data_IF_030461477466
#
_entry.id   IF_030461477466
#
_cell.length_a   1.000
_cell.length_b   1.000
_cell.length_c   1.000
_cell.angle_alpha   90.00
_cell.angle_beta   90.00
_cell.angle_gamma   90.00
#
_symmetry.space_group_name_H-M   'P 1'
#
loop_
_entity.id
_entity.type
_entity.pdbx_description
1 polymer ?
#
# COMPACT_ATOMS: atom_id res chain seq x y z
N UNK A 1 37.37 21.63 13.74
CA UNK A 1 35.97 21.30 13.83
C UNK A 1 36.28 19.84 14.18
N UNK A 2 35.97 19.24 15.32
CA UNK A 2 36.09 17.57 15.44
C UNK A 2 34.14 17.22 15.28
N UNK A 3 33.59 17.12 13.69
CA UNK A 3 32.73 16.30 13.18
C UNK A 3 32.96 14.70 13.63
N UNK A 4 31.71 14.06 13.99
CA UNK A 4 32.19 12.60 14.35
C UNK A 4 31.83 11.97 12.38
N UNK A 5 33.26 11.41 11.80
CA UNK A 5 32.55 11.42 10.52
C UNK A 5 31.55 9.61 9.82
N UNK A 6 30.59 9.38 11.04
CA UNK A 6 29.70 8.07 10.95
C UNK A 6 28.22 9.04 10.43
N UNK A 7 27.28 7.62 9.73
CA UNK A 7 26.29 8.38 9.11
C UNK A 7 25.09 8.70 10.93
N UNK A 8 24.73 9.70 10.74
CA UNK A 8 23.86 10.26 12.21
C UNK A 8 24.25 10.47 13.02
N UNK A 9 25.67 11.04 13.08
CA UNK A 9 26.86 11.32 14.24
C UNK A 9 27.13 10.30 15.41
N UNK A 10 27.42 8.79 14.64
CA UNK A 10 27.67 7.44 15.60
C UNK A 10 26.09 7.03 16.06
N UNK A 11 24.77 7.57 16.17
CA UNK A 11 23.61 7.39 16.74
C UNK A 11 23.06 5.81 16.05
N UNK A 12 22.93 5.08 16.78
CA UNK A 12 22.09 3.46 16.15
C UNK A 12 20.72 4.27 15.85
N UNK A 13 20.15 3.84 14.28
CA UNK A 13 19.10 4.36 14.11
C UNK A 13 18.10 2.86 13.70
N UNK A 14 17.05 3.03 13.93
CA UNK A 14 15.98 1.78 13.71
C UNK A 14 15.19 2.48 12.82
N UNK A 15 15.05 1.82 11.96
CA UNK A 15 14.12 2.13 10.65
C UNK A 15 12.73 0.72 10.42
N UNK A 16 11.66 1.16 10.05
CA UNK A 16 10.53 0.45 10.27
C UNK A 16 9.50 0.58 8.67
N UNK A 17 9.41 0.01 8.35
CA UNK A 17 8.46 0.14 6.86
C UNK A 17 8.60 -1.27 6.15
N UNK A 18 7.88 -0.67 4.94
CA UNK A 18 7.76 -2.13 4.23
C UNK A 18 7.88 -1.90 2.89
N UNK A 19 9.06 -2.38 2.35
CA UNK A 19 9.26 -1.97 0.19
C UNK A 19 8.21 -2.26 -0.27
N UNK A 20 7.67 -2.96 -0.18
CA UNK A 20 6.12 -3.55 -1.17
C UNK A 20 5.51 -1.69 -1.03
N UNK A 21 5.65 -1.21 0.00
CA UNK A 21 4.29 0.18 -0.24
C UNK A 21 4.84 1.20 -1.31
N UNK A 22 3.99 1.84 -1.47
CA UNK A 22 4.46 3.32 -2.34
C UNK A 22 5.35 3.89 -2.52
N UNK A 23 6.30 4.32 -3.54
CA UNK A 23 7.42 4.84 -3.60
C UNK A 23 6.81 6.61 -2.70
N UNK A 24 8.31 6.94 -2.33
CA UNK A 24 8.67 8.60 -1.91
C UNK A 24 7.53 9.26 -3.24
N UNK A 25 6.24 10.38 -2.96
CA UNK A 25 5.93 11.50 -3.63
C UNK A 25 6.60 12.53 -3.67
N UNK A 26 6.89 12.40 -5.33
CA UNK A 26 7.57 13.78 -6.05
C UNK A 26 6.57 14.65 -6.65
N UNK A 27 6.76 15.53 -6.44
CA UNK A 27 5.13 16.54 -6.83
C UNK A 27 6.21 17.03 -8.29
N UNK A 28 5.64 16.63 -9.58
CA UNK A 28 5.65 17.15 -10.54
C UNK A 28 6.93 16.11 -11.57
N UNK A 29 7.30 15.36 -10.35
CA UNK A 29 7.98 14.33 -10.79
C UNK A 29 8.30 12.76 -11.56
N UNK A 30 8.83 12.47 -12.57
CA UNK A 30 8.77 11.23 -12.92
C UNK A 30 8.52 9.64 -12.25
N UNK A 31 8.32 8.23 -12.31
CA UNK A 31 8.89 7.28 -11.40
C UNK A 31 10.14 6.93 -11.48
N UNK A 32 10.94 7.65 -12.48
CA UNK A 32 12.04 7.30 -12.11
C UNK A 32 13.09 8.47 -11.05
N UNK A 33 12.28 9.34 -10.72
CA UNK A 33 12.69 10.61 -10.05
C UNK A 33 11.94 9.73 -8.45
N UNK A 34 11.00 9.32 -8.51
CA UNK A 34 9.99 8.87 -7.38
C UNK A 34 11.10 7.72 -6.65
N UNK A 35 11.94 6.71 -7.78
CA UNK A 35 12.69 5.25 -6.99
C UNK A 35 13.81 6.33 -6.53
N UNK A 36 14.63 7.05 -7.23
CA UNK A 36 16.16 7.85 -7.04
C UNK A 36 15.48 8.69 -5.20
N UNK A 37 14.52 8.73 -5.26
CA UNK A 37 14.46 9.38 -3.55
C UNK A 37 14.15 8.36 -2.88
N UNK A 38 14.09 7.10 -3.32
CA UNK A 38 13.76 5.94 -2.08
C UNK A 38 14.58 6.14 -1.43
N UNK A 39 14.76 5.25 -0.33
CA UNK A 39 15.92 4.70 0.50
C UNK A 39 16.75 3.91 -0.23
N UNK A 40 15.92 2.95 -1.01
CA UNK A 40 16.75 1.88 -1.25
C UNK A 40 17.59 2.47 -2.65
N UNK A 41 17.66 3.49 -3.00
CA UNK A 41 18.70 3.97 -4.04
C UNK A 41 19.71 5.26 -3.38
N UNK A 42 19.61 5.30 -2.23
CA UNK A 42 20.44 5.69 -0.61
C UNK A 42 21.56 5.15 -0.92
N UNK A 43 22.69 5.94 -0.78
CA UNK A 43 23.82 5.28 -0.28
C UNK A 43 24.15 5.13 1.13
N UNK A 44 22.89 5.19 1.96
CA UNK A 44 22.86 4.82 3.02
C UNK A 44 22.59 3.35 3.48
N UNK A 45 21.76 2.91 2.21
CA UNK A 45 21.36 1.71 1.78
C UNK A 45 22.16 0.84 1.94
N UNK A 46 23.88 0.63 1.44
CA UNK A 46 24.70 -0.14 1.68
C UNK A 46 25.21 -0.21 3.53
N UNK A 47 24.50 0.29 4.33
CA UNK A 47 24.63 0.63 5.80
C UNK A 47 23.99 0.16 6.50
N UNK A 48 23.09 -0.46 6.06
CA UNK A 48 21.47 -0.99 6.54
C UNK A 48 21.54 -2.09 6.98
N UNK A 49 21.15 -3.04 8.02
CA UNK A 49 21.60 -4.22 7.76
C UNK A 49 19.82 -4.42 7.95
N UNK A 50 19.32 -5.60 7.33
CA UNK A 50 17.82 -5.55 7.02
C UNK A 50 17.72 -6.52 7.44
N UNK A 51 16.14 -6.71 8.63
CA UNK A 51 15.38 -7.73 9.28
C UNK A 51 14.18 -7.86 8.81
N UNK A 52 13.50 -8.76 8.27
CA UNK A 52 12.51 -9.40 7.62
C UNK A 52 11.67 -9.15 8.66
N UNK A 53 10.56 -9.23 8.76
CA UNK A 53 9.13 -10.07 9.56
C UNK A 53 8.36 -10.39 8.47
N UNK A 54 8.52 -11.84 8.98
CA UNK A 54 7.71 -13.06 8.23
C UNK A 54 6.46 -13.36 7.86
N UNK A 55 5.75 -12.90 9.59
CA UNK A 55 4.47 -13.51 9.78
C UNK A 55 3.66 -12.00 10.00
N UNK A 56 2.55 -12.23 9.10
CA UNK A 56 1.17 -11.53 8.59
C UNK A 56 0.32 -11.55 9.93
N UNK A 57 0.48 -10.90 10.42
CA UNK A 57 -0.48 -10.92 12.09
C UNK A 57 -2.17 -10.40 11.71
N UNK A 58 -2.33 -9.27 10.74
CA UNK A 58 -3.28 -8.54 10.42
C UNK A 58 -3.89 -9.65 9.63
N UNK A 59 -3.84 -10.05 8.96
CA UNK A 59 -4.33 -11.11 7.81
C UNK A 59 -4.68 -12.50 8.35
N UNK A 60 -3.99 -12.92 9.21
CA UNK A 60 -3.62 -14.91 10.03
C UNK A 60 -5.18 -15.48 9.42
N UNK A 61 -6.36 -14.79 9.71
CA UNK A 61 -7.34 -15.48 9.78
C UNK A 61 -7.47 -15.78 7.95
N UNK A 62 -7.13 -14.73 7.16
CA UNK A 62 -7.25 -15.13 5.85
C UNK A 62 -6.16 -15.07 4.86
N UNK A 63 -5.99 -16.43 4.70
CA UNK A 63 -4.19 -17.22 4.38
C UNK A 63 -4.46 -16.93 2.94
N UNK A 64 -5.26 -16.99 1.99
CA UNK A 64 -5.74 -16.41 0.76
C UNK A 64 -5.29 -15.13 0.34
N UNK A 65 -6.23 -13.82 1.16
CA UNK A 65 -6.41 -13.19 0.83
C UNK A 65 -4.44 -12.62 1.34
N UNK A 66 -4.04 -12.89 2.22
CA UNK A 66 -2.51 -12.55 2.58
C UNK A 66 -1.74 -13.21 1.94
N UNK A 67 -1.67 -14.28 1.23
CA UNK A 67 -0.75 -14.74 0.14
C UNK A 67 -0.85 -14.12 -0.92
N UNK A 68 -1.91 -13.61 -1.53
CA UNK A 68 -1.94 -12.68 -2.76
C UNK A 68 -1.40 -11.41 -2.75
N UNK A 69 -1.83 -10.90 -1.42
CA UNK A 69 -0.96 -9.79 -1.01
C UNK A 69 0.65 -9.66 -1.32
N UNK A 70 1.13 -10.91 -0.92
CA UNK A 70 2.38 -11.13 -0.67
C UNK A 70 3.08 -11.20 -2.07
N UNK A 71 2.33 -12.17 -2.60
CA UNK A 71 3.00 -12.66 -3.94
C UNK A 71 3.04 -11.12 -5.02
N UNK A 72 1.57 -10.48 -4.78
CA UNK A 72 1.66 -8.99 -5.17
C UNK A 72 2.52 -8.50 -4.97
N UNK A 73 3.43 -7.49 -3.64
CA UNK A 73 4.43 -6.86 -3.31
C UNK A 73 5.37 -8.05 -3.63
N UNK A 74 5.94 -8.64 -3.74
CA UNK A 74 6.68 -9.35 -4.06
C UNK A 74 7.31 -9.35 -5.77
N UNK A 75 6.36 -8.83 -6.25
CA UNK A 75 6.32 -8.98 -7.89
C UNK A 75 6.08 -10.86 -8.59
N UNK A 76 5.40 -11.06 -7.96
CA UNK A 76 5.50 -13.05 -8.28
C UNK A 76 3.65 -12.79 -9.15
N UNK A 77 2.85 -11.46 -8.82
CA UNK A 77 1.77 -11.98 -9.50
C UNK A 77 1.89 -11.63 -10.83
N UNK A 78 1.04 -12.64 -11.76
CA UNK A 78 1.21 -12.18 -13.51
C UNK A 78 0.66 -11.01 -13.66
N UNK A 79 1.24 -10.14 -14.65
CA UNK A 79 0.32 -9.14 -14.97
C UNK A 79 -0.29 -9.38 -16.20
N UNK A 80 -0.90 -9.08 -16.18
CA UNK A 80 -2.08 -8.37 -18.14
C UNK A 80 -1.09 -7.51 -18.39
N UNK A 81 -2.12 -6.76 -19.51
CA UNK A 81 -1.61 -5.09 -20.19
C UNK A 81 -1.55 -4.22 -19.03
N UNK A 82 -0.09 -3.46 -20.07
CA UNK A 82 0.07 -2.02 -19.06
C UNK A 82 0.94 -2.44 -17.64
N UNK A 83 0.94 -3.81 -17.50
CA UNK A 83 1.55 -4.20 -16.06
C UNK A 83 0.02 -4.40 -15.33
N UNK A 84 -0.88 -3.72 -15.25
CA UNK A 84 -1.49 -4.35 -14.17
C UNK A 84 -1.60 -5.68 -13.28
N UNK A 85 -2.26 -5.82 -12.50
CA UNK A 85 -2.51 -7.32 -11.66
C UNK A 85 -4.48 -7.58 -11.86
N UNK A 86 -4.36 -8.95 -12.27
CA UNK A 86 -5.67 -9.35 -12.46
C UNK A 86 -5.95 -9.74 -11.14
N UNK A 87 -7.57 -8.97 -10.75
CA UNK A 87 -7.95 -9.15 -9.20
C UNK A 87 -8.54 -10.11 -9.15
N UNK A 88 -8.80 -10.97 -8.48
CA UNK A 88 -9.17 -12.14 -8.18
C UNK A 88 -10.87 -11.95 -8.75
N UNK A 89 -11.72 -12.74 -9.58
CA UNK A 89 -13.56 -12.36 -9.75
C UNK A 89 -14.11 -12.69 -8.31
N UNK A 90 -13.26 -13.55 -7.23
CA UNK A 90 -13.82 -13.18 -5.52
C UNK A 90 -13.67 -12.57 -4.91
N UNK A 91 -12.73 -11.13 -4.93
CA UNK A 91 -12.55 -9.92 -4.79
C UNK A 91 -12.96 -8.76 -5.57
N UNK A 92 -13.66 -8.69 -6.76
CA UNK A 92 -14.26 -7.73 -7.44
C UNK A 92 -15.67 -7.87 -7.83
N UNK A 93 -15.96 -6.89 -8.41
CA UNK A 93 -17.76 -6.27 -8.63
C UNK A 93 -17.29 -6.03 -9.67
N UNK A 94 -17.51 -6.88 -10.68
CA UNK A 94 -17.48 -6.52 -12.24
C UNK A 94 -18.33 -5.15 -12.68
N UNK A 95 -17.55 -4.17 -13.38
CA UNK A 95 -18.58 -3.14 -13.84
C UNK A 95 -19.68 -3.46 -15.14
N UNK A 96 -20.57 -3.43 -14.65
CA UNK A 96 -21.65 -3.58 -15.84
C UNK A 96 -22.60 -2.07 -16.28
N UNK A 97 -22.20 -1.06 -15.80
CA UNK A 97 -22.82 0.06 -15.90
C UNK A 97 -22.63 0.57 -14.78
N UNK A 98 -23.68 1.95 -14.55
CA UNK A 98 -23.26 2.90 -13.33
C UNK A 98 -23.97 2.54 -12.28
N UNK A 99 -24.93 1.54 -12.63
CA UNK A 99 -25.39 0.65 -11.28
C UNK A 99 -24.33 0.28 -10.65
N UNK A 100 -23.15 -0.58 -11.36
CA UNK A 100 -22.43 -0.98 -10.33
C UNK A 100 -21.74 -0.25 -9.19
N UNK A 101 -21.40 1.50 -9.50
CA UNK A 101 -21.52 1.69 -8.68
C UNK A 101 -22.12 1.83 -7.63
N UNK A 102 -23.68 1.67 -7.79
CA UNK A 102 -24.62 1.78 -6.36
C UNK A 102 -24.05 0.31 -5.79
N UNK A 103 -24.06 -0.36 -6.87
CA UNK A 103 -23.67 -1.80 -5.93
C UNK A 103 -22.61 -2.02 -4.90
N UNK A 104 -21.41 -1.28 -5.33
CA UNK A 104 -20.31 -1.26 -4.68
C UNK A 104 -20.19 -0.73 -3.39
N UNK A 105 -21.04 0.97 -3.41
CA UNK A 105 -21.12 1.53 -2.58
C UNK A 105 -22.43 1.10 -1.50
N UNK A 106 -23.54 0.44 -1.78
CA UNK A 106 -24.29 -0.85 -1.17
C UNK A 106 -23.49 -2.45 -0.62
N UNK A 107 -22.31 -2.65 -0.78
CA UNK A 107 -21.67 -3.76 -0.71
C UNK A 107 -20.52 -3.09 0.53
N UNK A 108 -20.17 -1.98 0.54
CA UNK A 108 -19.22 -1.71 1.87
C UNK A 108 -19.87 -0.67 2.59
N UNK A 109 -21.34 0.08 2.73
CA UNK A 109 -22.20 0.70 3.43
C UNK A 109 -23.32 0.74 3.07
N UNK A 110 -23.86 -0.97 3.29
CA UNK A 110 -25.26 -1.58 3.43
C UNK A 110 -26.91 -0.68 4.27
N UNK A 111 -26.38 0.00 5.11
CA UNK A 111 -27.04 0.89 5.45
C UNK A 111 -27.10 2.80 5.98
N UNK A 112 -26.20 2.98 5.04
CA UNK A 112 -25.33 4.32 4.72
C UNK A 112 -26.05 5.59 5.78
N UNK A 113 -27.66 5.54 5.26
CA UNK A 113 -28.27 6.40 5.33
C UNK A 113 -28.62 6.67 6.86
N UNK A 114 -28.60 5.17 8.11
CA UNK A 114 -28.94 5.32 9.43
C UNK A 114 -28.22 5.20 10.34
N UNK A 115 -26.95 5.73 9.29
CA UNK A 115 -25.48 5.57 9.84
C UNK A 115 -24.42 6.58 9.81
N UNK A 116 -24.84 7.74 9.22
CA UNK A 116 -24.37 8.68 8.89
C UNK A 116 -23.23 9.67 9.85
N UNK A 117 -23.73 9.39 11.37
CA UNK A 117 -22.92 10.22 12.39
C UNK A 117 -22.74 9.04 13.16
N UNK A 118 -22.51 7.66 12.93
CA UNK A 118 -22.13 6.72 13.85
C UNK A 118 -20.43 6.54 13.28
N UNK A 119 -19.37 6.64 14.05
CA UNK A 119 -17.86 6.69 14.23
C UNK A 119 -17.75 4.80 14.10
N UNK A 120 -18.63 3.98 14.96
CA UNK A 120 -18.69 2.76 15.43
C UNK A 120 -18.75 2.17 14.03
N UNK A 121 -19.88 2.57 13.26
CA UNK A 121 -20.07 2.20 11.57
C UNK A 121 -19.25 2.84 10.22
N UNK A 122 -18.86 3.05 11.02
CA UNK A 122 -18.04 4.08 9.80
C UNK A 122 -15.92 3.48 9.87
N UNK A 123 -15.54 3.60 11.20
CA UNK A 123 -14.73 2.82 11.40
C UNK A 123 -13.59 1.51 10.87
N UNK A 124 -14.76 0.38 10.24
CA UNK A 124 -14.21 -0.57 9.42
C UNK A 124 -14.66 -0.42 7.69
N UNK A 125 -14.73 0.47 7.33
CA UNK A 125 -15.18 0.62 5.91
C UNK A 125 -14.64 2.16 5.13
N UNK A 126 -14.09 1.70 4.44
CA UNK A 126 -13.54 2.70 3.12
C UNK A 126 -13.72 1.89 1.60
N UNK A 127 -14.19 3.85 1.22
CA UNK A 127 -14.14 3.66 -0.14
C UNK A 127 -12.70 4.48 -0.49
N UNK A 128 -11.84 3.85 -1.45
CA UNK A 128 -10.76 4.71 -1.45
C UNK A 128 -10.46 4.59 -3.01
N UNK A 129 -10.16 6.25 -3.92
CA UNK A 129 -10.10 5.87 -5.10
C UNK A 129 -8.46 6.83 -5.05
N UNK A 130 -8.22 6.19 -6.50
CA UNK A 130 -6.56 6.65 -6.49
C UNK A 130 -5.91 8.13 -6.98
N UNK A 131 -7.43 8.84 -7.34
CA UNK A 131 -7.17 10.28 -7.75
C UNK A 131 -8.21 11.21 -6.71
N UNK A 132 -7.89 12.42 -6.07
CA UNK A 132 -8.98 13.24 -5.31
C UNK A 132 -9.35 13.47 -6.19
N UNK A 133 -10.43 14.51 -6.24
CA UNK A 133 -11.39 15.62 -7.26
C UNK A 133 -10.45 16.79 -7.03
N UNK A 134 -10.90 17.39 -8.61
CA UNK A 134 -9.86 18.83 -9.01
C UNK A 134 -10.81 19.80 -8.41
#
# INVERSE_FOLDING_TARGET
MFGVDLPFGGKIMKLGGDFRQVVPVVVGGTRSQAVKASIVESHLCSSIKVLHLVENIRAQNDQSFSNFLLCIGNGEEPTIEDNMIRIPDSMAIPFEGEHSIHHLIKSTFPDLGSHTYDPEYMMDRALITPLNDY
#
